data_IF_826526544935
#
_entry.id   IF_826526544935
#
_cell.length_a   1.000
_cell.length_b   1.000
_cell.length_c   1.000
_cell.angle_alpha   90.00
_cell.angle_beta   90.00
_cell.angle_gamma   90.00
#
_symmetry.space_group_name_H-M   'P 1'
#
loop_
_entity.id
_entity.type
_entity.pdbx_description
1 polymer ?
#
# COMPACT_ATOMS: atom_id res chain seq x y z
N UNK A 1 -2.37 -7.02 22.25
CA UNK A 1 -1.58 -7.66 20.86
C UNK A 1 -2.36 -8.69 20.68
N UNK A 2 -3.22 -9.20 19.89
CA UNK A 2 -3.54 -10.30 19.20
C UNK A 2 -2.55 -11.66 18.89
N UNK A 3 -2.56 -12.74 19.44
CA UNK A 3 -1.57 -13.39 19.54
C UNK A 3 -2.18 -14.14 18.07
N UNK A 4 -3.58 -14.61 17.65
CA UNK A 4 -3.80 -15.17 16.55
C UNK A 4 -3.79 -14.25 15.50
N UNK A 5 -3.21 -13.22 14.92
CA UNK A 5 -3.26 -12.48 13.89
C UNK A 5 -1.61 -12.69 13.46
N UNK A 6 -0.34 -12.63 14.33
CA UNK A 6 0.79 -13.28 14.52
C UNK A 6 1.10 -14.84 13.82
N UNK A 7 -0.18 -15.80 14.49
CA UNK A 7 0.32 -16.67 14.06
C UNK A 7 -0.37 -17.08 12.57
N UNK A 8 -1.49 -16.54 12.35
CA UNK A 8 -1.98 -16.54 10.97
C UNK A 8 -1.05 -15.85 9.54
N UNK A 9 -0.90 -14.61 10.22
CA UNK A 9 0.91 -14.64 9.13
C UNK A 9 1.82 -15.26 9.02
N UNK A 10 2.12 -16.12 10.28
CA UNK A 10 3.39 -16.83 10.75
C UNK A 10 2.71 -18.52 9.26
N UNK A 11 1.40 -18.72 9.65
CA UNK A 11 1.47 -19.86 9.00
C UNK A 11 1.11 -19.39 7.31
N UNK A 12 0.91 -18.15 7.23
CA UNK A 12 0.26 -18.03 5.86
C UNK A 12 2.47 -17.97 5.22
N UNK A 13 3.46 -16.93 5.65
CA UNK A 13 4.51 -17.76 5.75
C UNK A 13 4.99 -19.28 5.16
N UNK A 14 4.53 -20.10 5.96
CA UNK A 14 5.07 -21.58 6.14
C UNK A 14 4.26 -22.81 4.94
N UNK A 15 3.67 -21.69 4.06
CA UNK A 15 3.17 -22.21 3.05
C UNK A 15 3.49 -21.48 1.44
N UNK A 16 4.58 -21.08 0.95
CA UNK A 16 5.36 -20.42 0.12
C UNK A 16 5.10 -20.93 -1.09
N UNK A 17 5.33 -22.41 -1.11
CA UNK A 17 5.57 -23.36 -2.43
C UNK A 17 4.24 -23.54 -3.47
N UNK A 18 3.01 -23.10 -2.88
CA UNK A 18 1.60 -23.16 -3.47
C UNK A 18 0.93 -22.11 -3.72
N UNK A 19 1.35 -20.67 -3.54
CA UNK A 19 0.45 -19.45 -3.89
C UNK A 19 0.73 -19.30 -5.09
N UNK A 20 -0.62 -19.06 -5.69
CA UNK A 20 -0.20 -18.14 -7.10
C UNK A 20 -0.15 -16.81 -7.02
N UNK A 21 0.50 -16.32 -8.08
CA UNK A 21 1.40 -14.92 -8.37
C UNK A 21 0.48 -13.97 -7.71
N UNK A 22 -1.06 -14.26 -7.70
CA UNK A 22 -2.25 -12.89 -6.98
C UNK A 22 -1.99 -13.09 -5.60
N UNK A 23 -1.85 -14.24 -5.08
CA UNK A 23 -1.71 -14.58 -3.77
C UNK A 23 -0.50 -14.40 -3.16
N UNK A 24 0.02 -14.33 -3.78
CA UNK A 24 1.71 -13.78 -3.31
C UNK A 24 1.71 -12.20 -3.24
N UNK A 25 1.45 -11.67 -4.32
CA UNK A 25 1.18 -10.32 -4.58
C UNK A 25 -0.05 -9.48 -3.54
N UNK A 26 -1.40 -10.57 -3.00
CA UNK A 26 -1.60 -9.99 -1.85
C UNK A 26 -1.10 -10.03 -0.23
N UNK A 27 -0.88 -11.23 -0.38
CA UNK A 27 0.29 -11.27 1.43
C UNK A 27 1.97 -10.42 1.20
N UNK A 28 2.05 -9.56 -0.54
CA UNK A 28 2.94 -9.02 -0.20
C UNK A 28 2.74 -7.25 0.01
N UNK A 29 1.34 -7.39 -0.50
CA UNK A 29 0.87 -6.18 -0.26
C UNK A 29 0.56 -5.77 1.59
N UNK A 30 -0.01 -6.77 2.11
CA UNK A 30 0.09 -7.11 4.12
C UNK A 30 1.58 -6.90 4.24
N UNK A 31 2.74 -7.59 3.72
CA UNK A 31 3.47 -7.61 3.97
C UNK A 31 4.76 -6.09 3.83
N UNK A 32 4.26 -5.29 3.52
CA UNK A 32 4.73 -3.61 3.11
C UNK A 32 4.04 -3.15 4.05
N UNK A 33 2.65 -2.86 4.20
CA UNK A 33 2.10 -2.00 4.81
C UNK A 33 2.38 -2.77 6.30
N UNK A 34 2.95 -3.98 7.39
CA UNK A 34 3.32 -3.77 7.96
C UNK A 34 4.73 -3.68 8.36
N UNK A 35 5.41 -3.47 7.35
CA UNK A 35 6.65 -3.03 7.85
C UNK A 35 7.27 -1.60 7.93
N UNK A 36 6.07 -0.79 7.57
CA UNK A 36 6.24 0.13 7.59
C UNK A 36 5.10 0.86 8.77
N UNK A 37 3.97 0.26 9.21
CA UNK A 37 2.87 1.08 10.19
C UNK A 37 3.15 0.37 11.54
N UNK A 38 4.77 -0.86 11.33
CA UNK A 38 5.00 -0.76 13.29
C UNK A 38 3.86 -1.98 13.83
N UNK A 39 4.05 -1.68 15.63
CA UNK A 39 3.20 -2.33 16.10
C UNK A 39 1.52 -2.20 16.32
N UNK A 40 1.65 -0.77 15.55
CA UNK A 40 0.37 0.00 15.86
C UNK A 40 -0.82 -0.42 14.50
N UNK A 41 -0.17 -1.27 13.31
CA UNK A 41 -1.01 -1.60 12.42
C UNK A 41 -1.46 -0.27 11.74
N UNK A 42 -0.93 1.23 11.77
CA UNK A 42 -1.68 2.31 11.17
C UNK A 42 -0.22 3.17 10.72
N UNK A 43 -0.34 3.70 9.57
CA UNK A 43 0.65 4.87 9.56
C UNK A 43 0.61 5.78 9.21
N UNK A 44 1.31 6.75 10.63
CA UNK A 44 1.38 8.22 10.61
C UNK A 44 2.00 8.82 8.94
N UNK A 45 2.03 9.84 8.76
CA UNK A 45 2.61 11.01 7.47
C UNK A 45 3.52 10.67 7.38
N UNK A 46 4.59 10.62 8.16
CA UNK A 46 6.41 10.35 8.12
C UNK A 46 6.22 8.88 7.33
N UNK A 47 5.48 7.73 7.74
CA UNK A 47 5.55 6.37 7.69
C UNK A 47 5.19 6.04 6.14
N UNK A 48 3.90 6.79 5.97
CA UNK A 48 3.13 6.63 4.27
C UNK A 48 4.39 7.50 3.73
N UNK A 49 5.39 8.38 3.75
CA UNK A 49 6.09 9.12 3.09
C UNK A 49 7.30 8.08 2.94
N UNK A 50 7.70 7.70 3.59
CA UNK A 50 8.60 6.39 3.34
C UNK A 50 8.34 5.33 2.59
N UNK A 51 6.81 5.10 2.79
CA UNK A 51 6.14 3.93 2.03
C UNK A 51 6.45 3.88 0.43
N UNK A 52 5.86 5.14 0.20
CA UNK A 52 5.55 5.49 -0.97
C UNK A 52 7.28 5.94 -1.86
N UNK A 53 7.71 6.95 -1.24
CA UNK A 53 9.13 6.93 -1.43
C UNK A 53 10.26 5.26 -2.05
N UNK A 54 9.93 4.28 -0.81
CA UNK A 54 10.90 3.44 -0.76
C UNK A 54 10.05 2.01 -1.95
N UNK A 55 8.99 2.18 -1.98
CA UNK A 55 8.44 0.46 -2.66
C UNK A 55 7.22 1.36 -3.71
N UNK A 56 7.29 2.29 -4.25
CA UNK A 56 6.31 3.20 -5.33
C UNK A 56 7.37 4.48 -6.41
N UNK A 57 8.79 4.20 -5.82
CA UNK A 57 9.09 5.24 -6.57
C UNK A 57 9.24 5.43 -7.88
N UNK A 58 8.92 3.95 -8.67
CA UNK A 58 9.11 4.33 -10.42
C UNK A 58 7.44 4.65 -10.65
N UNK A 59 6.53 4.45 -9.47
CA UNK A 59 4.83 4.65 -9.79
C UNK A 59 4.20 6.41 -9.52
N UNK A 60 5.15 6.55 -8.51
CA UNK A 60 4.99 7.98 -8.10
C UNK A 60 6.26 8.88 -7.77
N UNK A 61 6.14 10.05 -8.43
CA UNK A 61 7.36 10.62 -7.92
C UNK A 61 7.44 11.31 -7.08
N UNK A 62 8.78 10.81 -6.30
CA UNK A 62 9.55 10.90 -4.80
C UNK A 62 8.69 12.65 -4.37
N UNK A 63 7.90 12.05 -3.37
CA UNK A 63 7.19 13.04 -3.18
C UNK A 63 8.14 13.96 -2.09
N UNK A 64 9.05 14.82 -2.35
CA UNK A 64 9.81 15.87 -2.12
C UNK A 64 8.78 17.27 -1.19
N UNK A 65 7.98 17.32 -1.54
CA UNK A 65 6.93 18.62 -1.61
C UNK A 65 5.80 18.12 0.10
N UNK A 66 6.13 18.68 0.74
CA UNK A 66 5.38 18.29 2.54
C UNK A 66 3.68 18.61 1.71
N UNK A 67 3.61 19.68 0.42
CA UNK A 67 1.87 19.84 0.37
C UNK A 67 1.27 18.55 -0.61
N UNK A 68 1.86 18.32 -1.01
CA UNK A 68 1.59 16.80 -2.06
C UNK A 68 1.20 15.69 -1.00
N UNK A 69 2.16 15.70 -0.05
CA UNK A 69 1.86 14.62 1.18
C UNK A 69 0.69 15.04 2.10
N UNK A 70 0.66 16.28 2.17
CA UNK A 70 -0.55 16.70 3.18
C UNK A 70 -2.06 16.45 2.40
N UNK A 71 -1.87 16.58 1.03
CA UNK A 71 -3.09 16.69 0.36
C UNK A 71 -3.56 14.95 -0.23
N UNK A 72 -2.32 14.30 -0.37
CA UNK A 72 -2.77 12.87 -0.03
C UNK A 72 -3.13 12.11 1.47
N UNK A 73 -2.26 12.43 1.91
CA UNK A 73 -3.05 11.93 3.49
C UNK A 73 -3.96 12.30 3.90
N UNK A 74 -4.35 13.80 3.71
CA UNK A 74 -6.11 13.71 3.50
C UNK A 74 -6.63 13.23 3.26
N UNK A 75 -6.59 13.09 1.97
CA UNK A 75 -7.32 12.35 0.82
C UNK A 75 -7.42 10.64 1.45
N UNK A 76 -6.80 10.14 1.74
CA UNK A 76 -6.81 8.95 2.25
C UNK A 76 -7.35 8.59 3.85
N UNK A 77 -6.82 9.93 4.49
CA UNK A 77 -7.72 9.98 6.02
C UNK A 77 -8.93 9.88 6.23
N UNK A 78 -9.66 9.30 5.18
CA UNK A 78 -10.99 9.40 6.12
C UNK A 78 -11.80 9.39 7.23
N UNK A 79 -11.54 8.28 7.86
CA UNK A 79 -11.98 8.81 9.50
C UNK A 79 -11.45 9.68 10.09
N UNK A 80 -10.30 10.46 9.61
CA UNK A 80 -9.92 11.74 10.03
C UNK A 80 -9.40 11.79 11.41
N UNK A 81 -8.68 10.42 12.07
CA UNK A 81 -7.93 10.15 12.85
C UNK A 81 -6.08 10.69 13.19
N UNK A 82 -6.05 11.13 12.18
CA UNK A 82 -4.39 11.42 11.33
C UNK A 82 -3.75 10.27 11.64
N UNK A 83 -3.80 8.77 11.13
CA UNK A 83 -3.41 7.82 10.83
C UNK A 83 -3.75 7.14 9.88
N UNK A 84 -3.03 6.47 8.90
CA UNK A 84 -3.74 5.46 7.34
C UNK A 84 -3.85 4.14 7.90
N UNK A 85 -4.73 3.41 8.27
CA UNK A 85 -5.05 2.12 8.42
C UNK A 85 -5.15 1.36 7.14
N UNK A 86 -5.00 -0.27 6.99
CA UNK A 86 -5.29 -1.02 6.16
C UNK A 86 -6.06 -0.69 5.27
N UNK A 87 -7.29 -0.24 5.45
CA UNK A 87 -8.56 -0.20 4.15
C UNK A 87 -8.11 0.98 3.56
N UNK A 88 -7.99 2.26 4.11
CA UNK A 88 -7.55 3.72 3.49
C UNK A 88 -6.40 3.38 2.66
N UNK A 89 -4.92 2.38 3.29
CA UNK A 89 -3.41 2.34 2.51
C UNK A 89 -4.36 1.05 1.28
N UNK A 90 -5.27 0.51 1.82
CA UNK A 90 -5.73 -0.50 -0.11
C UNK A 90 -6.12 0.52 -0.99
N UNK A 91 -7.10 1.60 -0.62
CA UNK A 91 -7.64 2.90 -1.57
C UNK A 91 -6.18 3.46 -2.39
N UNK A 92 -4.97 3.71 -2.25
CA UNK A 92 -3.96 4.11 -2.49
C UNK A 92 -3.84 3.24 -3.28
N UNK A 93 -3.50 1.77 -3.26
CA UNK A 93 -2.91 0.64 -3.94
C UNK A 93 -4.23 0.70 -5.17
N UNK A 94 -5.60 0.66 -4.97
CA UNK A 94 -6.16 0.14 -6.27
C UNK A 94 -6.08 2.19 -6.88
N UNK A 95 -5.69 3.02 -6.33
CA UNK A 95 -5.73 4.11 -7.21
C UNK A 95 -4.61 4.43 -8.01
N UNK A 96 -3.58 3.56 -7.30
CA UNK A 96 -1.97 3.30 -8.07
C UNK A 96 -2.18 2.25 -9.66
N UNK A 97 -2.93 1.32 -9.11
CA UNK A 97 -3.06 -0.03 -9.59
C UNK A 97 -4.20 0.61 -11.28
N UNK A 98 -5.10 1.24 -10.91
CA UNK A 98 -6.03 1.65 -11.94
C UNK A 98 -5.50 2.99 -12.84
N UNK A 99 -4.20 3.51 -12.20
CA UNK A 99 -3.92 4.45 -13.46
C UNK A 99 -2.60 3.99 -13.68
N UNK A 100 -2.05 3.09 -13.45
CA UNK A 100 -0.89 1.80 -13.83
C UNK A 100 -1.79 1.26 -14.91
N UNK A 101 -2.97 1.00 -14.83
CA UNK A 101 -3.99 -0.25 -16.09
C UNK A 101 -4.09 0.93 -17.40
N UNK A 102 -4.65 1.66 -16.63
CA UNK A 102 -4.82 3.47 -18.14
C UNK A 102 -3.53 3.28 -18.50
N UNK A 103 -2.03 3.48 -18.15
CA UNK A 103 -0.46 3.90 -18.85
C UNK A 103 -0.11 2.47 -19.73
N UNK A 104 -0.81 1.24 -19.26
CA UNK A 104 -0.10 0.29 -19.89
C UNK A 104 -1.08 -0.98 -21.07
N UNK A 105 -2.67 0.01 -20.76
CA UNK A 105 -3.33 -0.61 -21.87
C UNK A 105 -3.11 0.27 -23.22
N UNK A 106 -2.97 -0.79 -24.09
CA UNK A 106 -2.66 0.35 -25.49
C UNK A 106 -3.42 1.11 -25.89
N UNK A 107 -3.05 2.31 -26.28
CA UNK A 107 -3.95 3.51 -26.54
C UNK A 107 -4.42 3.00 -28.14
N UNK A 108 -5.66 2.52 -27.96
CA UNK A 108 -6.54 2.22 -29.14
C UNK A 108 -5.71 3.29 -30.01
N UNK A 109 -5.70 3.83 -30.88
CA UNK A 109 -5.29 4.50 -31.93
C UNK A 109 -6.22 4.89 -33.10
N UNK A 110 -7.87 4.86 -32.48
CA UNK A 110 -8.58 5.24 -33.67
C UNK A 110 -8.45 5.97 -34.95
N UNK A 111 -7.69 5.87 -35.87
CA UNK A 111 -7.97 7.03 -36.78
C UNK A 111 -9.22 6.44 -37.57
#
# INVERSE_FOLDING_TARGET
QDPYRTKELLSMEASKDDMSDLEDGMVTIVRVFHKYSGHRCKLKKAQLKALINNEMSHFIMKIQENDVLDELFADLDQNRDLEIDFQEFIALIAMVTSACHEFFSPKHHDD
#
